data_IF_530635631764
#
_entry.id   IF_530635631764
#
_cell.length_a   1.000
_cell.length_b   1.000
_cell.length_c   1.000
_cell.angle_alpha   90.00
_cell.angle_beta   90.00
_cell.angle_gamma   90.00
#
_symmetry.space_group_name_H-M   'P 1'
#
loop_
_entity.id
_entity.type
_entity.pdbx_description
1 polymer ?
#
# COMPACT_ATOMS: atom_id res chain seq x y z
N UNK A 1 16.09 -37.82 -66.41
CA UNK A 1 17.32 -36.94 -66.28
C UNK A 1 17.37 -36.43 -65.37
N UNK A 2 17.96 -35.85 -64.25
CA UNK A 2 18.73 -36.39 -63.70
C UNK A 2 19.14 -35.67 -62.42
N UNK A 3 19.14 -36.49 -61.03
CA UNK A 3 19.42 -36.42 -60.30
C UNK A 3 20.66 -35.15 -59.78
N UNK A 4 20.86 -34.33 -58.48
CA UNK A 4 21.47 -34.56 -57.93
C UNK A 4 21.30 -34.24 -56.45
N UNK A 5 22.01 -35.06 -55.35
CA UNK A 5 22.29 -35.14 -54.12
C UNK A 5 22.90 -34.09 -54.13
N UNK A 6 22.43 -33.54 -52.81
CA UNK A 6 24.12 -33.17 -51.76
C UNK A 6 23.56 -33.26 -50.50
N UNK A 7 24.33 -34.22 -49.82
CA UNK A 7 24.72 -34.72 -48.63
C UNK A 7 25.67 -33.32 -48.10
N UNK A 8 25.41 -33.21 -46.76
CA UNK A 8 26.75 -32.39 -46.06
C UNK A 8 25.85 -32.33 -44.21
N UNK A 9 26.50 -33.25 -43.88
CA UNK A 9 26.95 -33.08 -42.67
C UNK A 9 26.80 -32.38 -41.31
N UNK A 10 25.82 -33.14 -40.20
CA UNK A 10 25.89 -33.74 -38.86
C UNK A 10 27.31 -32.69 -38.46
N UNK A 11 26.88 -31.56 -37.58
CA UNK A 11 27.99 -31.27 -37.06
C UNK A 11 27.75 -30.98 -35.80
N UNK A 12 28.28 -32.17 -34.36
CA UNK A 12 27.65 -31.70 -33.13
C UNK A 12 28.58 -30.92 -32.34
N UNK A 13 27.72 -29.89 -31.72
CA UNK A 13 29.03 -28.90 -30.99
C UNK A 13 28.04 -28.57 -29.75
N UNK A 14 28.38 -29.81 -28.73
CA UNK A 14 29.01 -29.50 -27.52
C UNK A 14 29.27 -28.75 -26.18
N UNK A 15 28.15 -28.93 -25.80
CA UNK A 15 27.33 -27.96 -24.34
C UNK A 15 29.29 -27.83 -23.71
N UNK A 16 29.16 -26.88 -22.89
CA UNK A 16 29.75 -26.53 -21.99
C UNK A 16 28.97 -26.66 -20.53
N UNK A 17 29.02 -27.45 -19.62
CA UNK A 17 28.65 -27.41 -18.10
C UNK A 17 29.19 -26.45 -17.82
N UNK A 18 28.39 -25.81 -17.30
CA UNK A 18 29.48 -24.28 -15.91
C UNK A 18 28.33 -25.16 -14.74
N UNK A 19 28.93 -25.43 -13.81
CA UNK A 19 28.52 -25.66 -12.92
C UNK A 19 28.99 -24.60 -11.98
N UNK A 20 27.73 -23.44 -11.25
CA UNK A 20 28.54 -22.49 -9.66
C UNK A 20 27.72 -23.14 -9.02
N UNK A 21 27.98 -23.93 -8.04
CA UNK A 21 27.63 -23.56 -6.87
C UNK A 21 27.47 -22.48 -6.13
N UNK A 22 26.51 -21.53 -5.64
CA UNK A 22 25.86 -20.85 -5.22
C UNK A 22 25.03 -20.98 -3.61
N UNK A 23 26.02 -21.48 -3.04
CA UNK A 23 25.95 -21.41 -1.16
C UNK A 23 24.94 -20.44 -0.91
N UNK A 24 23.82 -20.21 -0.53
CA UNK A 24 23.19 -19.53 0.45
C UNK A 24 23.71 -18.96 1.38
N UNK A 25 23.56 -17.34 1.78
CA UNK A 25 24.34 -16.50 2.92
C UNK A 25 23.41 -16.79 4.16
N UNK A 26 24.42 -17.79 5.43
CA UNK A 26 23.82 -18.08 6.69
C UNK A 26 23.37 -16.59 7.11
N UNK A 27 22.21 -16.74 7.53
CA UNK A 27 21.50 -15.64 9.28
C UNK A 27 22.65 -15.58 9.91
N UNK A 28 22.45 -13.92 10.40
CA UNK A 28 23.44 -13.80 11.77
C UNK A 28 22.33 -13.94 13.03
N UNK A 29 23.32 -15.09 13.26
CA UNK A 29 22.27 -15.57 15.06
C UNK A 29 22.29 -14.15 15.60
N UNK A 30 21.48 -13.90 16.77
CA UNK A 30 21.30 -13.04 17.78
C UNK A 30 21.71 -14.20 18.85
N UNK A 31 22.83 -13.47 19.35
CA UNK A 31 22.98 -14.24 20.77
C UNK A 31 21.99 -13.32 21.81
N UNK A 32 21.70 -13.41 22.77
CA UNK A 32 21.12 -13.27 23.47
C UNK A 32 21.91 -13.53 25.19
N UNK A 33 22.36 -12.45 25.35
CA UNK A 33 22.84 -12.69 26.83
C UNK A 33 22.56 -12.10 27.54
N UNK A 34 22.36 -12.92 28.70
CA UNK A 34 21.42 -12.86 30.02
C UNK A 34 22.77 -13.24 31.10
N UNK A 35 23.08 -11.61 31.11
CA UNK A 35 23.96 -11.64 33.03
C UNK A 35 22.96 -11.38 33.81
N UNK A 36 22.53 -12.45 34.67
CA UNK A 36 22.32 -12.01 36.17
C UNK A 36 23.53 -12.15 36.74
N UNK A 37 23.76 -11.32 37.82
CA UNK A 37 24.55 -10.66 38.67
C UNK A 37 23.94 -10.15 40.27
N UNK A 38 23.29 -11.29 40.93
CA UNK A 38 22.65 -10.99 42.38
C UNK A 38 24.06 -10.91 42.64
N UNK A 39 23.82 -9.83 43.93
CA UNK A 39 24.63 -9.92 45.31
C UNK A 39 23.72 -8.49 46.26
N UNK A 40 23.19 -9.42 47.30
CA UNK A 40 22.71 -9.65 48.19
C UNK A 40 23.55 -9.33 49.21
N UNK A 41 23.55 -8.07 49.87
CA UNK A 41 24.12 -7.88 51.57
C UNK A 41 23.49 -6.61 52.25
N UNK A 42 22.09 -7.23 52.97
CA UNK A 42 22.15 -6.45 54.32
C UNK A 42 22.65 -6.76 55.47
N UNK A 43 23.58 -5.96 56.32
CA UNK A 43 23.26 -6.43 57.78
C UNK A 43 23.01 -5.67 58.64
N UNK A 44 21.82 -5.70 59.34
CA UNK A 44 21.12 -5.30 60.61
C UNK A 44 22.18 -5.38 61.48
N UNK A 45 22.34 -4.09 62.61
CA UNK A 45 22.27 -4.11 63.50
C UNK A 45 21.67 -2.85 64.39
N UNK A 46 21.16 -2.48 65.09
CA UNK A 46 20.41 -2.96 66.21
C UNK A 46 20.99 -1.68 67.50
N UNK A 47 20.18 -0.94 67.97
CA UNK A 47 20.50 -0.80 69.27
C UNK A 47 20.92 0.41 69.72
N UNK A 48 20.55 1.12 70.28
CA UNK A 48 20.22 1.48 72.13
C UNK A 48 19.69 2.98 72.20
N UNK A 49 18.67 3.54 72.33
CA UNK A 49 18.58 4.51 73.45
C UNK A 49 19.34 4.16 74.56
N UNK A 50 19.20 5.14 75.17
CA UNK A 50 18.43 6.36 76.18
C UNK A 50 18.79 7.97 76.38
N UNK A 51 18.04 8.69 76.22
CA UNK A 51 17.37 9.77 77.36
C UNK A 51 18.31 11.10 77.39
N UNK A 52 17.85 11.61 77.17
CA UNK A 52 17.42 13.23 78.02
C UNK A 52 18.16 14.50 77.50
N UNK A 53 17.02 15.33 77.27
CA UNK A 53 17.29 17.02 77.78
C UNK A 53 18.00 17.52 77.30
N UNK A 54 16.92 19.04 77.07
CA UNK A 54 17.16 20.09 77.29
C UNK A 54 17.10 21.16 75.62
N UNK A 55 16.01 21.66 75.56
CA UNK A 55 15.95 23.22 75.50
C UNK A 55 17.02 24.19 74.17
N UNK A 56 16.16 24.03 73.20
CA UNK A 56 16.15 25.60 73.28
C UNK A 56 15.34 25.94 71.38
N UNK A 57 14.81 26.92 71.47
CA UNK A 57 13.79 26.94 69.93
C UNK A 57 14.72 27.48 68.50
N UNK A 58 15.21 26.33 67.89
CA UNK A 58 15.79 27.11 66.44
C UNK A 58 15.16 27.44 65.65
N UNK A 59 15.59 28.58 64.67
CA UNK A 59 14.50 29.12 64.24
C UNK A 59 14.02 28.31 62.65
N UNK A 60 12.54 28.87 62.98
CA UNK A 60 11.54 28.49 61.53
C UNK A 60 12.20 28.49 59.92
N UNK A 61 12.53 27.24 60.02
CA UNK A 61 12.11 26.96 58.42
C UNK A 61 11.50 27.06 57.54
N UNK A 62 10.72 28.05 57.39
CA UNK A 62 10.18 28.22 56.26
C UNK A 62 10.38 27.33 55.26
N UNK A 63 10.01 26.03 55.49
CA UNK A 63 9.74 25.20 53.82
C UNK A 63 9.02 26.18 53.16
N UNK A 64 9.57 26.34 52.03
CA UNK A 64 8.75 27.01 50.96
C UNK A 64 8.16 26.31 49.84
N UNK A 65 7.74 25.41 50.25
CA UNK A 65 6.62 24.21 49.69
C UNK A 65 5.86 25.24 48.81
N UNK A 66 6.17 25.46 47.72
CA UNK A 66 4.87 25.62 46.72
C UNK A 66 4.04 25.16 46.83
N UNK A 67 2.54 26.15 46.71
CA UNK A 67 1.29 25.46 46.93
C UNK A 67 1.29 24.18 46.12
N UNK A 68 0.41 23.25 46.61
CA UNK A 68 0.45 22.43 45.87
C UNK A 68 -0.52 22.45 44.60
N UNK A 69 -1.22 23.99 44.54
CA UNK A 69 -1.95 23.87 43.54
C UNK A 69 -1.00 24.69 42.58
N UNK A 70 -0.16 24.83 42.88
CA UNK A 70 0.86 25.52 41.21
C UNK A 70 1.43 24.68 40.86
N UNK A 71 2.06 23.49 41.51
CA UNK A 71 3.16 22.48 41.07
C UNK A 71 1.93 21.57 39.94
N UNK A 72 0.35 21.51 40.80
CA UNK A 72 -1.01 20.83 39.43
C UNK A 72 -1.21 21.58 38.14
N UNK A 73 -1.25 22.82 38.28
CA UNK A 73 -0.94 24.03 37.11
C UNK A 73 0.15 23.62 36.21
N UNK A 74 1.55 23.56 37.12
CA UNK A 74 2.34 23.75 36.28
C UNK A 74 3.10 22.36 35.12
N UNK A 75 2.43 20.98 35.91
CA UNK A 75 2.14 20.11 35.00
C UNK A 75 0.67 19.65 34.00
N UNK A 76 -0.19 20.56 34.70
CA UNK A 76 -1.35 20.37 33.80
C UNK A 76 -1.89 20.91 32.32
N UNK A 77 -0.89 22.35 32.43
CA UNK A 77 -1.10 23.07 31.31
C UNK A 77 0.14 22.14 29.97
N UNK A 78 1.18 22.16 30.18
CA UNK A 78 1.96 21.23 29.20
C UNK A 78 1.03 19.76 28.31
N UNK A 79 0.53 19.01 29.56
CA UNK A 79 -0.33 17.90 29.26
C UNK A 79 -1.38 18.64 28.15
N UNK A 80 -2.12 18.92 28.39
CA UNK A 80 -3.16 20.17 28.21
C UNK A 80 -2.87 20.12 26.41
N UNK A 81 -1.33 21.21 26.75
CA UNK A 81 -1.17 21.84 25.43
C UNK A 81 -0.68 20.01 24.32
N UNK A 82 0.26 19.44 25.05
CA UNK A 82 -0.15 18.36 23.83
C UNK A 82 -0.83 17.26 23.18
N UNK A 83 -1.99 17.49 24.60
CA UNK A 83 -3.49 16.28 23.90
C UNK A 83 -3.96 17.56 22.97
N UNK A 84 -4.41 18.38 23.21
CA UNK A 84 -4.57 19.84 21.94
C UNK A 84 -3.78 19.56 20.39
N UNK A 85 -2.60 20.00 20.69
CA UNK A 85 -2.09 19.66 19.69
C UNK A 85 -2.56 18.19 18.72
N UNK A 86 -2.33 17.09 19.47
CA UNK A 86 -2.41 15.84 19.10
C UNK A 86 -4.27 15.51 18.72
N UNK A 87 -4.80 16.31 19.11
CA UNK A 87 -6.04 16.13 18.68
C UNK A 87 -6.17 17.07 17.18
N UNK A 88 -5.47 18.70 17.44
CA UNK A 88 -5.51 18.99 16.31
C UNK A 88 -4.46 18.57 15.13
N UNK A 89 -3.54 17.46 15.51
CA UNK A 89 -2.76 17.12 14.04
C UNK A 89 -3.52 15.82 13.94
N UNK A 90 -5.03 15.53 14.44
CA UNK A 90 -5.65 14.24 14.28
C UNK A 90 -6.55 14.92 13.07
N UNK A 91 -7.53 16.06 13.36
CA UNK A 91 -8.21 16.37 13.42
C UNK A 91 -8.14 17.28 11.74
N UNK A 92 -6.44 18.01 11.68
CA UNK A 92 -5.53 18.14 10.33
C UNK A 92 -5.68 17.02 9.25
N UNK A 93 -5.03 16.22 9.73
CA UNK A 93 -5.02 14.58 8.80
C UNK A 93 -6.63 14.25 8.27
N UNK A 94 -7.37 14.35 9.17
CA UNK A 94 -8.99 14.31 8.65
C UNK A 94 -9.58 14.94 7.80
N UNK A 95 -9.40 16.31 7.20
CA UNK A 95 -9.58 16.95 6.78
C UNK A 95 -9.78 16.78 5.63
N UNK A 96 -10.82 16.69 4.79
CA UNK A 96 -10.74 16.57 3.34
C UNK A 96 -10.04 17.59 2.58
N UNK A 97 -9.34 17.46 1.72
CA UNK A 97 -8.48 18.27 0.86
C UNK A 97 -9.25 18.39 0.18
N UNK A 98 -9.94 19.66 -0.21
CA UNK A 98 -10.67 20.44 -1.56
C UNK A 98 -9.78 20.00 -2.85
N UNK A 99 -9.57 18.69 -3.73
CA UNK A 99 -9.15 18.49 -4.42
C UNK A 99 -9.64 18.69 -5.78
N UNK A 100 -9.35 19.95 -6.79
CA UNK A 100 -9.68 19.98 -7.64
C UNK A 100 -10.89 18.98 -8.63
N UNK A 101 -11.89 18.95 -9.01
CA UNK A 101 -12.14 18.11 -10.29
C UNK A 101 -11.72 17.50 -11.11
N UNK A 102 -11.72 16.25 -11.47
CA UNK A 102 -10.75 15.71 -12.66
C UNK A 102 -11.81 15.76 -14.03
N UNK A 103 -11.22 16.56 -14.57
CA UNK A 103 -11.50 16.12 -16.41
C UNK A 103 -11.19 15.14 -16.96
N UNK A 104 -11.82 14.02 -17.46
CA UNK A 104 -11.62 12.84 -17.87
C UNK A 104 -12.04 13.21 -19.37
N UNK A 105 -11.45 12.51 -20.33
CA UNK A 105 -11.92 11.99 -21.88
C UNK A 105 -12.74 11.32 -21.76
N UNK A 106 -13.76 11.24 -22.61
CA UNK A 106 -14.71 9.78 -22.80
C UNK A 106 -13.63 8.81 -23.78
N UNK A 107 -13.96 8.00 -23.46
CA UNK A 107 -13.81 6.24 -23.70
C UNK A 107 -15.35 5.59 -24.18
N UNK A 108 -15.30 4.86 -25.61
CA UNK A 108 -16.27 4.10 -25.95
C UNK A 108 -16.09 2.76 -24.27
N UNK A 109 -17.55 2.78 -23.96
CA UNK A 109 -17.81 1.72 -22.66
C UNK A 109 -19.44 1.56 -23.02
N UNK A 110 -19.23 0.58 -24.07
CA UNK A 110 -20.95 -0.30 -25.00
C UNK A 110 -21.32 -1.04 -23.29
N UNK A 111 -20.39 -1.46 -22.53
CA UNK A 111 -21.27 -2.58 -21.16
C UNK A 111 -21.28 -1.41 -20.38
N UNK A 112 -21.10 -0.37 -20.07
CA UNK A 112 -20.94 0.75 -18.72
C UNK A 112 -22.31 -0.21 -18.01
N UNK A 113 -23.16 0.06 -18.31
CA UNK A 113 -24.86 -0.12 -17.58
C UNK A 113 -24.84 -1.65 -17.33
N UNK A 114 -23.88 -2.71 -17.69
CA UNK A 114 -24.20 -3.90 -17.34
C UNK A 114 -23.87 -4.18 -15.62
N UNK A 115 -24.64 -5.62 -15.75
CA UNK A 115 -25.05 -5.81 -14.05
C UNK A 115 -23.34 -5.79 -13.60
N UNK A 116 -22.38 -6.25 -14.27
CA UNK A 116 -21.03 -5.95 -13.53
C UNK A 116 -20.37 -4.89 -13.06
N UNK A 117 -20.75 -4.09 -14.04
CA UNK A 117 -20.15 -2.78 -13.66
C UNK A 117 -20.88 -2.66 -12.89
N UNK A 118 -22.64 -2.29 -12.77
CA UNK A 118 -23.02 -1.64 -11.80
C UNK A 118 -23.16 -1.91 -10.44
N UNK A 119 -22.71 -3.13 -10.03
CA UNK A 119 -21.89 -4.03 -9.31
C UNK A 119 -20.85 -4.07 -8.40
N UNK A 120 -19.66 -3.69 -9.45
CA UNK A 120 -18.70 -3.23 -9.35
C UNK A 120 -18.56 -1.69 -8.34
N UNK A 121 -18.66 -0.65 -9.79
CA UNK A 121 -18.26 0.77 -9.33
C UNK A 121 -18.57 1.33 -7.58
N UNK A 122 -19.65 0.93 -6.90
CA UNK A 122 -20.53 1.37 -5.38
C UNK A 122 -19.17 0.83 -4.57
N UNK A 123 -18.54 -0.84 -5.24
CA UNK A 123 -17.60 -1.23 -4.20
C UNK A 123 -16.44 -0.86 -4.02
N UNK A 124 -15.93 0.05 -4.93
CA UNK A 124 -14.87 0.60 -5.09
C UNK A 124 -14.02 1.02 -3.94
N UNK A 125 -12.83 1.05 -3.45
CA UNK A 125 -12.54 1.18 -2.18
C UNK A 125 -12.49 3.31 -2.28
N UNK A 126 -12.90 3.62 -1.10
CA UNK A 126 -12.16 5.40 -0.83
C UNK A 126 -10.70 6.06 -0.74
N UNK A 127 -9.69 4.81 -0.74
CA UNK A 127 -8.64 4.86 -0.99
C UNK A 127 -7.65 3.84 -1.76
N UNK A 128 -7.00 4.38 -2.77
CA UNK A 128 -5.69 3.52 -3.37
C UNK A 128 -4.50 3.38 -2.90
N UNK A 129 -4.02 2.76 -1.82
CA UNK A 129 -2.66 3.50 -1.35
C UNK A 129 -2.90 4.89 -0.71
N UNK A 130 -1.73 5.96 -1.47
CA UNK A 130 -1.81 7.05 -1.28
C UNK A 130 -2.82 8.01 -2.22
N UNK A 131 -3.88 6.93 -3.06
CA UNK A 131 -4.30 7.94 -3.60
C UNK A 131 -6.03 7.64 -3.10
N UNK A 132 -6.57 9.10 -3.08
CA UNK A 132 -8.18 8.84 -2.89
C UNK A 132 -9.08 9.28 -3.72
N UNK A 133 -9.86 8.78 -3.93
CA UNK A 133 -11.61 9.34 -4.64
C UNK A 133 -11.57 9.99 -4.96
N UNK A 134 -12.28 10.56 -6.28
CA UNK A 134 -11.76 12.42 -6.52
C UNK A 134 -12.80 11.87 -7.03
N UNK A 135 -13.48 13.30 -7.56
CA UNK A 135 -14.71 13.57 -8.03
C UNK A 135 -14.51 14.13 -9.84
N UNK A 136 -15.61 13.76 -10.50
CA UNK A 136 -14.57 13.77 -11.47
C UNK A 136 -16.07 15.41 -12.12
N UNK A 137 -15.34 16.13 -12.99
CA UNK A 137 -16.26 17.30 -13.79
C UNK A 137 -17.44 16.95 -14.48
N UNK A 138 -18.50 17.53 -14.79
CA UNK A 138 -19.66 16.51 -15.06
C UNK A 138 -20.09 17.52 -16.72
N UNK A 139 -19.81 16.84 -17.76
CA UNK A 139 -20.40 15.75 -17.84
C UNK A 139 -19.52 14.59 -17.78
N UNK A 140 -19.59 13.56 -16.64
CA UNK A 140 -18.43 12.37 -16.15
C UNK A 140 -18.43 11.30 -17.37
N UNK A 141 -17.42 10.61 -17.59
CA UNK A 141 -17.48 9.54 -18.41
C UNK A 141 -18.52 8.39 -17.67
N UNK A 142 -19.14 7.71 -18.26
CA UNK A 142 -19.86 6.60 -17.81
C UNK A 142 -19.10 5.50 -17.36
N UNK A 143 -19.57 4.87 -16.20
CA UNK A 143 -18.64 3.72 -15.58
C UNK A 143 -17.37 4.07 -15.15
N UNK A 144 -16.81 5.17 -15.06
CA UNK A 144 -15.89 5.50 -14.51
C UNK A 144 -15.36 6.37 -13.31
N UNK A 145 -14.29 5.46 -12.23
CA UNK A 145 -13.91 6.12 -11.17
C UNK A 145 -12.68 6.80 -11.09
N UNK A 146 -12.35 7.56 -10.60
CA UNK A 146 -10.60 8.54 -10.31
C UNK A 146 -10.62 8.67 -8.71
N UNK A 147 -8.96 8.45 -8.84
CA UNK A 147 -8.36 8.56 -7.65
C UNK A 147 -7.15 9.96 -8.04
N UNK A 148 -7.20 10.12 -7.07
CA UNK A 148 -5.97 11.46 -6.94
C UNK A 148 -4.71 10.93 -5.60
N UNK A 149 -3.17 11.63 -5.80
CA UNK A 149 -2.60 11.86 -4.69
C UNK A 149 -3.27 13.46 -4.05
N UNK A 150 -2.72 13.51 -2.94
CA UNK A 150 -3.01 15.20 -2.15
C UNK A 150 -2.34 16.16 -2.42
N UNK A 151 -1.08 15.93 -3.26
CA UNK A 151 0.01 16.47 -3.77
C UNK A 151 -0.15 16.87 -5.18
N UNK A 152 -1.19 16.20 -6.11
CA UNK A 152 -1.52 16.22 -7.53
C UNK A 152 -0.87 15.36 -7.93
N UNK A 153 -0.52 15.53 -9.41
CA UNK A 153 -0.11 14.02 -10.20
C UNK A 153 -1.47 13.67 -11.39
N UNK A 154 -0.65 12.08 -12.13
CA UNK A 154 -1.43 11.92 -12.62
C UNK A 154 -2.25 11.38 -11.86
N UNK A 155 -3.41 10.60 -12.09
CA UNK A 155 -4.38 10.08 -11.56
C UNK A 155 -4.87 8.39 -11.72
N UNK A 156 -4.77 7.88 -10.53
CA UNK A 156 -5.70 6.34 -10.87
C UNK A 156 -7.03 6.83 -11.57
N UNK A 157 -7.10 5.71 -12.94
CA UNK A 157 -8.23 6.05 -13.81
C UNK A 157 -8.83 4.47 -13.66
N UNK A 158 -10.24 4.34 -13.28
CA UNK A 158 -10.77 3.28 -13.45
C UNK A 158 -11.72 2.94 -14.51
N UNK A 159 -12.07 2.27 -15.69
CA UNK A 159 -13.02 2.14 -16.39
C UNK A 159 -13.64 0.64 -16.79
N UNK A 160 -15.53 1.12 -16.67
CA UNK A 160 -15.82 -0.51 -16.67
C UNK A 160 -16.44 -0.23 -17.73
N UNK A 161 -16.83 -2.09 -18.34
CA UNK A 161 -17.01 -1.70 -19.81
C UNK A 161 -16.95 -1.53 -21.03
N UNK A 162 -15.36 -1.45 -20.88
CA UNK A 162 -15.06 -1.10 -22.21
C UNK A 162 -14.90 -2.41 -22.90
N UNK A 163 -14.62 -2.20 -24.41
CA UNK A 163 -14.60 -3.44 -25.74
C UNK A 163 -13.10 -4.08 -25.14
N UNK A 164 -13.12 -5.33 -25.88
CA UNK A 164 -11.80 -5.95 -25.86
C UNK A 164 -10.79 -5.09 -26.09
N UNK A 165 -9.42 -5.22 -25.87
CA UNK A 165 -7.91 -4.38 -26.13
C UNK A 165 -8.14 -5.36 -27.74
N UNK A 166 -7.55 -3.92 -28.79
CA UNK A 166 -6.85 -5.20 -29.93
C UNK A 166 -5.88 -5.59 -29.46
N UNK A 167 -4.64 -5.71 -28.59
CA UNK A 167 -3.56 -6.06 -28.43
C UNK A 167 -4.45 -7.64 -27.69
N UNK A 168 -4.75 -7.39 -27.32
CA UNK A 168 -5.80 -8.94 -26.21
C UNK A 168 -5.97 -10.13 -27.21
N UNK A 169 -5.34 -10.55 -27.31
CA UNK A 169 -4.86 -11.75 -28.25
C UNK A 169 -4.50 -13.44 -27.11
N UNK A 170 -4.67 -14.43 -28.03
CA UNK A 170 -4.07 -16.02 -27.13
C UNK A 170 -2.97 -15.38 -26.96
N UNK A 171 -2.24 -15.15 -27.29
CA UNK A 171 -0.29 -14.88 -27.78
C UNK A 171 -0.10 -13.79 -25.79
N UNK A 172 -1.14 -12.98 -25.92
CA UNK A 172 -0.85 -11.77 -24.83
C UNK A 172 -0.15 -12.51 -23.46
N UNK A 173 0.55 -12.20 -22.94
CA UNK A 173 1.16 -12.70 -21.34
C UNK A 173 -0.29 -11.94 -20.47
N UNK A 174 -0.27 -12.64 -19.75
CA UNK A 174 -1.59 -12.55 -18.40
C UNK A 174 -0.81 -12.62 -16.93
N UNK A 175 -0.86 -11.70 -16.39
CA UNK A 175 -0.70 -11.83 -14.88
C UNK A 175 -1.77 -12.01 -14.25
N UNK A 176 -1.18 -12.74 -12.68
CA UNK A 176 -2.52 -12.74 -12.26
C UNK A 176 -2.30 -12.07 -10.63
N UNK A 177 -3.18 -11.25 -10.20
CA UNK A 177 -3.12 -10.37 -8.85
C UNK A 177 -4.64 -10.69 -8.42
N UNK A 178 -4.49 -11.55 -7.36
CA UNK A 178 -5.42 -11.76 -6.20
C UNK A 178 -6.52 -12.46 -7.05
N UNK A 179 -6.47 -13.38 -7.74
CA UNK A 179 -7.41 -14.42 -8.29
C UNK A 179 -8.11 -13.56 -9.56
N UNK A 180 -7.71 -12.50 -9.76
CA UNK A 180 -7.89 -11.83 -11.41
C UNK A 180 -7.14 -11.81 -12.03
N UNK A 181 -7.44 -12.48 -13.67
CA UNK A 181 -6.33 -11.90 -14.81
C UNK A 181 -6.45 -11.02 -15.36
N UNK A 182 -4.76 -10.22 -15.64
CA UNK A 182 -4.69 -8.99 -15.74
C UNK A 182 -3.68 -8.85 -16.97
N UNK A 183 -4.12 -8.25 -18.14
CA UNK A 183 -3.15 -7.97 -19.49
C UNK A 183 -3.24 -6.50 -19.16
N UNK A 184 -1.63 -6.16 -19.35
CA UNK A 184 -0.76 -4.94 -19.37
C UNK A 184 -0.71 -4.13 -20.51
N UNK A 185 -1.11 -3.18 -20.70
CA UNK A 185 -0.60 -2.04 -22.41
C UNK A 185 0.22 -1.16 -21.57
N UNK A 186 1.56 -1.05 -21.53
CA UNK A 186 2.26 -0.32 -21.24
C UNK A 186 2.05 1.23 -22.22
N UNK A 187 2.31 2.11 -20.98
CA UNK A 187 2.32 3.61 -22.43
C UNK A 187 3.57 4.60 -21.61
N UNK A 188 4.36 3.98 -21.94
CA UNK A 188 6.23 4.78 -21.70
C UNK A 188 6.36 6.25 -22.17
N UNK A 189 5.38 6.31 -22.72
CA UNK A 189 5.40 8.12 -22.60
C UNK A 189 4.30 8.90 -22.06
N UNK A 190 3.52 8.05 -21.15
CA UNK A 190 2.57 8.88 -20.50
C UNK A 190 3.48 7.90 -18.81
N UNK A 191 4.33 7.62 -18.77
CA UNK A 191 4.71 7.18 -17.85
C UNK A 191 4.02 6.47 -16.78
N UNK A 192 3.29 5.26 -17.26
CA UNK A 192 1.87 4.79 -16.93
C UNK A 192 1.62 3.55 -17.79
N UNK A 193 0.42 2.63 -16.90
CA UNK A 193 0.05 1.29 -17.56
C UNK A 193 -1.04 1.07 -17.64
N UNK A 194 -1.64 0.23 -18.67
CA UNK A 194 -3.18 0.54 -18.29
C UNK A 194 -3.55 -0.85 -17.99
N UNK A 195 -3.65 -2.00 -17.36
CA UNK A 195 -3.93 -2.92 -16.67
C UNK A 195 -5.75 -3.28 -17.00
N UNK A 196 -5.99 -4.01 -17.83
CA UNK A 196 -7.47 -4.52 -18.31
C UNK A 196 -7.61 -5.79 -17.48
N UNK A 197 -8.99 -6.44 -16.83
CA UNK A 197 -9.36 -7.25 -16.47
C UNK A 197 -9.74 -8.31 -17.40
N UNK A 198 -9.39 -9.36 -17.58
CA UNK A 198 -9.99 -10.12 -18.80
C UNK A 198 -10.73 -11.32 -18.62
N UNK A 199 -10.88 -11.24 -17.38
CA UNK A 199 -11.48 -12.55 -17.35
C UNK A 199 -13.27 -12.75 -15.57
N UNK A 200 -13.75 -11.26 -16.28
CA UNK A 200 -14.73 -11.06 -15.43
C UNK A 200 -15.95 -11.44 -16.38
N UNK A 201 -16.14 -11.58 -17.35
CA UNK A 201 -17.34 -10.78 -18.80
C UNK A 201 -17.80 -9.80 -19.16
N UNK A 202 -16.83 -8.96 -18.64
CA UNK A 202 -16.44 -7.49 -19.15
C UNK A 202 -15.30 -6.74 -18.88
N UNK A 203 -14.79 -5.74 -19.76
CA UNK A 203 -13.48 -5.22 -19.65
C UNK A 203 -13.47 -4.10 -18.90
N UNK A 204 -12.51 -4.56 -17.77
CA UNK A 204 -12.65 -3.27 -16.59
C UNK A 204 -10.58 -2.71 -17.11
N UNK A 205 -10.96 -1.90 -17.36
CA UNK A 205 -9.49 -0.91 -17.35
C UNK A 205 -8.99 -0.36 -16.14
N UNK A 206 -7.60 -0.34 -15.74
CA UNK A 206 -7.02 0.44 -14.57
C UNK A 206 -6.04 0.81 -15.06
N UNK A 207 -6.23 2.30 -15.51
CA UNK A 207 -4.81 3.08 -15.70
C UNK A 207 -4.18 3.51 -14.47
N UNK A 208 -2.99 3.04 -14.58
CA UNK A 208 -2.17 3.51 -13.15
C UNK A 208 -0.91 3.86 -13.59
N UNK A 209 -0.66 5.25 -13.11
CA UNK A 209 0.51 6.26 -12.85
C UNK A 209 2.06 5.46 -12.53
N UNK A 210 3.19 4.93 -13.32
CA UNK A 210 4.77 4.80 -12.68
C UNK A 210 5.12 5.08 -10.99
N UNK A 211 5.75 4.24 -10.96
CA UNK A 211 5.91 5.00 -9.46
C UNK A 211 4.55 4.49 -8.09
N UNK A 212 3.68 4.08 -8.29
CA UNK A 212 2.44 3.93 -8.02
C UNK A 212 2.27 2.55 -6.95
N UNK A 213 3.34 1.69 -7.65
CA UNK A 213 3.35 0.88 -6.12
C UNK A 213 2.50 -0.50 -6.92
N UNK A 214 2.55 -1.58 -5.95
CA UNK A 214 1.30 -2.50 -6.36
C UNK A 214 -0.12 -2.61 -5.90
N UNK A 215 -0.19 -1.58 -4.52
CA UNK A 215 -1.15 -1.30 -4.11
C UNK A 215 -2.68 -1.10 -4.55
N UNK A 216 -2.45 -0.28 -5.68
CA UNK A 216 -3.72 0.29 -6.30
C UNK A 216 -4.31 -1.16 -7.22
N UNK A 217 -3.68 -1.71 -7.88
CA UNK A 217 -3.96 -2.95 -8.64
C UNK A 217 -4.68 -4.42 -7.60
N UNK A 218 -3.57 -4.22 -6.44
CA UNK A 218 -4.26 -5.05 -5.70
C UNK A 218 -5.32 -5.01 -4.70
N UNK A 219 -5.78 -3.43 -4.54
CA UNK A 219 -6.74 -3.29 -3.63
C UNK A 219 -8.23 -3.50 -4.98
N UNK A 220 -7.94 -3.17 -5.95
CA UNK A 220 -9.22 -3.19 -7.05
C UNK A 220 -9.19 -4.49 -7.66
N UNK A 221 -8.18 -5.49 -7.38
CA UNK A 221 -8.56 -7.06 -7.58
C UNK A 221 -9.32 -7.27 -7.05
N UNK A 222 -8.55 -7.66 -5.17
CA UNK A 222 -9.53 -7.78 -3.83
C UNK A 222 -10.98 -7.37 -4.51
N UNK A 223 -11.82 -6.15 -4.69
CA UNK A 223 -13.09 -6.11 -4.83
C UNK A 223 -13.40 -6.49 -5.82
N UNK A 224 -12.93 -6.48 -6.97
CA UNK A 224 -13.33 -7.48 -8.39
C UNK A 224 -13.85 -8.92 -7.98
N UNK A 225 -12.58 -9.81 -7.24
CA UNK A 225 -12.71 -11.08 -6.63
C UNK A 225 -13.83 -11.15 -5.61
N UNK A 226 -14.31 -10.31 -4.99
CA UNK A 226 -15.50 -10.63 -3.95
C UNK A 226 -16.97 -9.45 -4.75
N UNK A 227 -16.73 -8.87 -5.73
CA UNK A 227 -17.99 -8.75 -6.25
C UNK A 227 -18.81 -9.81 -7.76
N UNK A 228 -17.48 -9.86 -8.56
CA UNK A 228 -17.86 -10.35 -9.90
C UNK A 228 -17.21 -12.26 -9.53
N UNK A 229 -18.21 -12.76 -10.35
CA UNK A 229 -17.70 -14.06 -10.77
C UNK A 229 -16.20 -13.98 -11.65
N UNK A 230 -15.50 -15.42 -11.50
CA UNK A 230 -14.38 -15.78 -12.73
C UNK A 230 -15.64 -16.24 -13.84
N UNK A 231 -14.91 -15.68 -14.95
CA UNK A 231 -14.85 -15.73 -16.29
C UNK A 231 -14.17 -16.76 -17.21
N UNK A 232 -14.37 -17.35 -18.44
CA UNK A 232 -13.58 -17.59 -19.38
C UNK A 232 -12.95 -16.61 -20.17
N UNK A 233 -11.67 -16.49 -20.49
CA UNK A 233 -11.28 -15.62 -21.46
C UNK A 233 -11.51 -15.60 -22.47
N UNK A 234 -12.04 -14.44 -23.05
CA UNK A 234 -12.25 -14.09 -24.55
C UNK A 234 -11.18 -13.15 -25.65
N UNK A 235 -10.34 -13.89 -25.64
CA UNK A 235 -9.16 -13.16 -26.38
C UNK A 235 -9.36 -13.36 -28.00
N UNK A 236 -9.00 -12.02 -28.52
CA UNK A 236 -8.85 -11.77 -30.04
C UNK A 236 -8.18 -13.01 -30.79
N UNK A 237 -8.28 -13.12 -32.42
CA UNK A 237 -7.58 -14.00 -33.07
C UNK A 237 -5.71 -13.95 -32.65
N UNK A 238 -4.92 -14.35 -33.10
CA UNK A 238 -3.72 -14.22 -33.34
C UNK A 238 -3.41 -13.46 -34.59
N UNK A 239 -2.83 -12.25 -34.07
CA UNK A 239 -2.26 -11.49 -35.80
C UNK A 239 -1.91 -12.59 -36.34
N UNK A 240 -1.84 -11.64 -38.17
CA UNK A 240 -1.34 -12.58 -39.04
C UNK A 240 -0.18 -12.03 -39.02
#
# INVERSE_FOLDING_TARGET
MEAARSDTDTEAAKEPRSKADTEPPKAPRSETGTETTDDNAEPANDNTDPAADDTAPGPDETSSGYPPALIATAVALPVALVIAVLVAAIMARNMPVDREPLILGSVPAPAHDSAACTTLLPALPADLGDFTKSTLVEPAPPATRAWQRPEGGEPIVLRCGLDRPLEFNRASPIQMVNEVQWFEIPDPDADASTWFAVDRGTYIALTVPGGSGPTPLQAVSDTITANLPAQPLDPGPLPN
#
